data_IF_555046571495
#
_entry.id   IF_555046571495
#
_cell.length_a   1.000
_cell.length_b   1.000
_cell.length_c   1.000
_cell.angle_alpha   90.00
_cell.angle_beta   90.00
_cell.angle_gamma   90.00
#
_symmetry.space_group_name_H-M   'P 1'
#
loop_
_entity.id
_entity.type
_entity.pdbx_description
1 polymer ?
#
# COMPACT_ATOMS: atom_id res chain seq x y z
N UNK A 1 5.08 1.42 -9.70
CA UNK A 1 3.75 0.90 -9.19
C UNK A 1 3.29 2.01 -8.54
N UNK A 2 1.99 2.21 -8.58
CA UNK A 2 1.02 3.36 -7.60
C UNK A 2 1.44 2.75 -6.26
N UNK A 3 1.23 3.88 -5.23
CA UNK A 3 0.77 3.93 -3.75
C UNK A 3 -0.48 3.35 -3.52
N UNK A 4 -1.39 4.01 -4.25
CA UNK A 4 -2.87 3.62 -4.17
C UNK A 4 -3.17 2.05 -4.39
N UNK A 5 -3.87 1.73 -3.24
CA UNK A 5 -4.38 -0.37 -3.48
C UNK A 5 -3.64 -0.54 -3.33
N UNK A 6 -1.76 0.00 -2.46
CA UNK A 6 -0.58 -1.19 -2.79
C UNK A 6 -1.07 -2.50 -1.58
N UNK A 7 -2.10 -2.20 -0.51
CA UNK A 7 -2.08 -3.42 0.57
C UNK A 7 -2.82 -4.30 0.04
N UNK A 8 -3.49 -4.42 -1.51
CA UNK A 8 -3.78 -5.64 -1.88
C UNK A 8 -3.28 -6.50 -2.94
N UNK A 9 -1.47 -5.58 -2.74
CA UNK A 9 -0.85 -6.08 -4.23
C UNK A 9 0.11 -7.45 -3.37
N UNK A 10 0.09 -8.47 -4.64
CA UNK A 10 0.96 -9.76 -3.54
C UNK A 10 2.43 -9.67 -4.16
N UNK A 11 3.01 -8.76 -4.80
CA UNK A 11 4.11 -8.21 -4.78
C UNK A 11 4.18 -6.96 -5.20
N UNK A 12 5.36 -6.51 -4.55
CA UNK A 12 5.58 -4.85 -4.30
C UNK A 12 6.43 -4.35 -5.28
N UNK A 13 7.25 -5.00 -6.07
CA UNK A 13 7.92 -4.43 -6.99
C UNK A 13 8.23 -5.07 -8.34
N UNK A 14 8.50 -4.57 -9.32
CA UNK A 14 8.62 -5.49 -10.72
C UNK A 14 9.10 -6.36 -11.04
N UNK A 15 10.88 -5.91 -10.64
CA UNK A 15 12.06 -6.82 -10.57
C UNK A 15 12.37 -8.07 -9.54
N UNK A 16 11.85 -7.67 -8.17
CA UNK A 16 11.60 -8.70 -7.07
C UNK A 16 10.43 -9.12 -6.75
N UNK A 17 10.29 -10.85 -7.02
CA UNK A 17 8.19 -10.98 -6.78
C UNK A 17 8.54 -11.65 -5.45
N UNK A 18 10.20 -11.50 -4.62
CA UNK A 18 9.90 -11.94 -2.97
C UNK A 18 10.16 -10.87 -2.21
N UNK A 19 9.46 -9.33 -2.96
CA UNK A 19 9.34 -8.74 -1.92
C UNK A 19 7.88 -8.50 -1.65
N UNK A 20 7.16 -8.81 -0.72
CA UNK A 20 5.84 -8.85 -0.66
C UNK A 20 5.52 -8.41 1.15
N UNK A 21 6.55 -7.30 1.65
CA UNK A 21 6.50 -6.63 2.78
C UNK A 21 6.53 -5.28 2.21
N UNK A 22 5.69 -4.47 3.38
CA UNK A 22 6.12 -3.16 2.57
C UNK A 22 7.21 -2.50 3.93
N UNK A 23 7.01 -2.63 5.04
CA UNK A 23 8.29 -2.60 5.98
C UNK A 23 9.53 -3.11 5.09
N UNK A 24 9.86 -4.47 3.99
CA UNK A 24 10.98 -4.19 3.43
C UNK A 24 11.19 -3.38 2.24
N UNK A 25 10.24 -3.08 1.42
CA UNK A 25 10.55 -2.36 0.38
C UNK A 25 10.70 -0.65 0.76
N UNK A 26 10.20 -0.31 1.96
CA UNK A 26 10.61 0.81 2.41
C UNK A 26 12.00 1.10 2.61
N UNK A 27 12.99 -0.04 2.79
CA UNK A 27 13.93 -0.07 2.86
C UNK A 27 15.34 0.16 1.82
N UNK A 28 14.44 -0.15 0.54
CA UNK A 28 15.18 -0.42 -0.80
C UNK A 28 15.21 1.20 -1.02
N UNK A 29 14.64 1.88 -1.33
CA UNK A 29 14.48 3.57 -1.51
C UNK A 29 15.54 4.48 -0.61
N UNK A 30 15.48 3.86 1.34
CA UNK A 30 16.24 5.01 1.85
C UNK A 30 17.68 4.15 1.57
N UNK A 31 18.07 3.11 1.86
CA UNK A 31 19.36 2.17 1.39
C UNK A 31 19.83 1.69 0.46
N UNK A 32 18.88 2.09 -0.65
CA UNK A 32 19.16 1.54 -2.02
C UNK A 32 21.05 2.37 -2.73
N UNK A 33 21.69 1.56 -2.56
CA UNK A 33 22.29 1.77 -3.27
C UNK A 33 23.01 2.49 -5.02
N UNK A 34 21.97 1.39 -5.65
CA UNK A 34 21.59 1.33 -7.28
C UNK A 34 20.86 1.11 -7.43
N UNK A 35 19.55 2.24 -8.38
CA UNK A 35 20.42 3.88 -8.46
C UNK A 35 19.91 4.22 -7.09
N UNK A 36 20.85 5.16 -6.57
CA UNK A 36 20.87 6.25 -5.45
C UNK A 36 19.16 6.93 -5.68
N UNK A 37 18.41 6.56 -4.38
CA UNK A 37 17.55 7.07 -4.36
C UNK A 37 17.66 8.12 -2.75
N UNK A 38 17.48 7.55 -1.81
CA UNK A 38 17.37 8.48 -0.94
C UNK A 38 19.04 8.31 -0.51
N UNK A 39 19.91 8.15 -0.51
CA UNK A 39 21.30 8.14 -0.20
C UNK A 39 21.37 7.87 1.07
N UNK A 40 20.59 7.31 1.75
CA UNK A 40 20.70 7.32 3.16
C UNK A 40 21.67 5.57 4.01
N UNK A 41 22.34 5.15 2.94
CA UNK A 41 23.27 3.34 3.51
C UNK A 41 24.17 3.97 4.37
N UNK A 42 24.16 3.32 5.66
CA UNK A 42 24.73 3.70 6.82
C UNK A 42 24.92 4.84 7.75
N UNK A 43 23.72 5.77 7.07
CA UNK A 43 23.31 6.66 7.67
C UNK A 43 21.79 6.75 8.91
N UNK A 44 22.08 5.47 9.30
CA UNK A 44 20.45 5.24 10.24
C UNK A 44 20.82 5.83 11.46
N UNK A 45 21.53 5.97 11.89
CA UNK A 45 21.39 6.70 13.14
C UNK A 45 21.00 8.22 13.16
N UNK A 46 21.89 8.81 11.72
CA UNK A 46 21.49 9.96 11.37
C UNK A 46 19.44 10.11 10.90
N UNK A 47 19.13 9.36 10.34
CA UNK A 47 17.61 8.99 10.65
C UNK A 47 17.13 8.83 11.50
N UNK A 48 17.26 8.41 12.80
CA UNK A 48 16.93 8.49 13.91
C UNK A 48 16.98 9.44 15.18
N UNK A 49 17.98 10.14 14.70
CA UNK A 49 18.59 11.24 15.52
C UNK A 49 17.41 12.49 15.17
N UNK A 50 17.17 12.43 13.55
CA UNK A 50 16.46 13.70 13.45
C UNK A 50 15.02 13.78 13.71
N UNK A 51 14.35 11.89 13.95
CA UNK A 51 13.24 11.98 14.44
C UNK A 51 13.31 11.64 16.02
N UNK A 52 14.19 11.81 16.78
CA UNK A 52 14.20 11.64 18.16
C UNK A 52 14.73 13.58 18.45
N UNK A 53 15.03 14.61 17.58
CA UNK A 53 15.19 15.30 18.26
C UNK A 53 13.87 16.22 17.47
N UNK A 54 12.66 16.15 17.34
CA UNK A 54 11.38 17.01 16.52
C UNK A 54 10.48 16.22 18.09
N UNK A 55 10.01 17.32 18.62
CA UNK A 55 8.94 16.51 19.70
C UNK A 55 7.96 16.32 19.36
N UNK A 56 7.12 16.35 17.97
CA UNK A 56 5.86 16.25 18.10
C UNK A 56 6.28 14.52 17.08
N UNK A 57 7.69 14.26 16.60
CA UNK A 57 7.61 12.84 16.39
C UNK A 57 8.03 11.65 17.70
N UNK A 58 8.73 12.52 18.28
CA UNK A 58 8.77 11.56 20.13
C UNK A 58 6.98 11.18 20.48
N UNK A 59 6.49 12.37 20.60
CA UNK A 59 5.31 12.27 20.99
C UNK A 59 4.52 10.75 19.77
N UNK A 60 4.53 11.29 18.54
CA UNK A 60 3.70 10.68 17.65
C UNK A 60 3.76 9.27 17.96
N UNK A 61 5.74 8.94 18.20
CA UNK A 61 6.03 7.21 18.17
C UNK A 61 5.62 6.73 19.50
N UNK A 62 5.75 7.61 20.69
CA UNK A 62 5.87 7.03 21.45
C UNK A 62 3.88 6.54 21.80
N UNK A 63 3.18 7.97 21.31
CA UNK A 63 1.38 7.06 20.79
C UNK A 63 1.20 6.11 20.20
N UNK A 64 2.12 5.68 19.12
CA UNK A 64 1.47 4.56 18.22
C UNK A 64 2.58 3.40 18.94
N UNK A 65 3.78 3.74 19.76
CA UNK A 65 4.53 2.09 19.75
C UNK A 65 4.25 1.99 21.50
N UNK A 66 3.35 2.48 22.37
CA UNK A 66 3.35 2.09 23.63
C UNK A 66 4.17 1.22 24.35
N UNK A 67 3.96 0.01 23.92
CA UNK A 67 5.08 -1.12 24.71
C UNK A 67 6.30 -1.22 23.97
N UNK A 68 6.46 -0.39 23.20
CA UNK A 68 8.10 -0.22 23.10
C UNK A 68 9.02 0.57 23.69
N UNK A 69 10.16 -0.14 24.93
CA UNK A 69 10.69 0.62 25.74
C UNK A 69 11.61 2.22 24.67
N UNK A 70 11.92 1.98 23.23
CA UNK A 70 12.48 2.70 22.50
C UNK A 70 11.74 2.79 21.44
N UNK A 71 10.39 3.58 21.39
CA UNK A 71 9.39 3.83 20.18
C UNK A 71 10.34 4.36 18.65
N UNK A 72 11.32 4.95 19.07
CA UNK A 72 11.67 5.23 17.76
C UNK A 72 13.19 4.33 17.37
N UNK A 73 13.11 3.51 16.61
CA UNK A 73 13.69 2.52 15.93
C UNK A 73 13.83 2.32 14.60
N UNK A 74 14.19 1.94 13.99
CA UNK A 74 13.93 1.23 12.32
C UNK A 74 12.85 0.43 12.02
N UNK A 75 12.90 -0.69 13.19
CA UNK A 75 11.28 -1.66 12.68
C UNK A 75 10.18 -0.90 12.69
N UNK A 76 10.11 -0.14 13.91
CA UNK A 76 8.99 1.10 14.04
C UNK A 76 8.68 1.67 12.98
N UNK A 77 9.78 2.97 12.32
CA UNK A 77 9.46 3.81 11.45
C UNK A 77 9.36 3.33 9.99
N UNK A 78 9.84 1.86 9.53
CA UNK A 78 9.12 1.10 8.25
C UNK A 78 7.69 0.11 8.66
N UNK A 79 7.09 0.17 9.65
CA UNK A 79 5.69 0.27 10.33
C UNK A 79 4.95 1.11 10.35
N UNK A 80 5.36 1.76 10.44
CA UNK A 80 4.89 3.16 10.35
C UNK A 80 4.19 3.85 9.09
N UNK A 81 5.14 3.79 7.81
CA UNK A 81 5.35 3.96 6.73
C UNK A 81 4.19 3.01 5.96
N UNK A 82 4.87 1.87 6.47
CA UNK A 82 3.91 0.27 5.70
C UNK A 82 2.34 0.88 6.39
N UNK A 83 1.74 1.13 7.55
CA UNK A 83 0.44 1.44 8.01
C UNK A 83 -0.16 2.49 7.12
N UNK A 84 0.73 3.74 6.73
CA UNK A 84 -0.11 4.66 6.24
C UNK A 84 0.30 4.58 4.86
N UNK A 85 0.97 3.71 3.99
CA UNK A 85 0.66 3.00 2.43
C UNK A 85 -0.16 2.05 2.53
N UNK A 86 -0.87 1.34 3.76
CA UNK A 86 -1.52 0.37 3.85
C UNK A 86 -3.34 1.09 3.84
N UNK A 87 -3.29 3.07 4.07
CA UNK A 87 -4.52 3.57 4.30
C UNK A 87 -5.02 4.32 3.14
N UNK A 88 -3.92 4.32 2.02
CA UNK A 88 -3.82 4.78 0.54
C UNK A 88 -4.90 4.23 -0.50
N UNK A 89 -5.82 3.66 0.14
CA UNK A 89 -6.73 3.02 -0.82
C UNK A 89 -8.07 3.86 -1.93
N UNK A 90 -7.61 4.11 -2.77
CA UNK A 90 -8.44 4.70 -3.86
C UNK A 90 -9.98 3.38 -4.41
N UNK A 91 -11.03 3.64 -4.13
CA UNK A 91 -12.23 3.17 -4.25
C UNK A 91 -13.06 4.30 -4.67
N UNK A 92 -14.37 3.45 -5.51
CA UNK A 92 -15.54 4.64 -5.59
C UNK A 92 -15.70 5.89 -7.14
N UNK A 93 -14.54 4.62 -7.80
CA UNK A 93 -14.02 5.13 -9.20
C UNK A 93 -15.88 4.55 -10.35
N UNK A 94 -16.31 5.54 -11.38
CA UNK A 94 -17.28 5.26 -11.61
C UNK A 94 -17.42 3.93 -12.22
N UNK A 95 -16.47 2.74 -12.56
CA UNK A 95 -16.41 1.36 -12.85
C UNK A 95 -16.60 0.30 -11.64
N UNK A 96 -16.09 0.94 -10.37
CA UNK A 96 -15.99 0.41 -9.01
C UNK A 96 -17.92 0.35 -8.66
N UNK A 97 -18.75 1.88 -8.92
CA UNK A 97 -19.82 1.94 -8.91
C UNK A 97 -20.92 1.25 -10.02
N UNK A 98 -20.72 0.86 -11.43
CA UNK A 98 -21.11 -0.04 -11.82
C UNK A 98 -20.84 -1.26 -11.82
N UNK A 99 -19.24 -1.77 -11.47
CA UNK A 99 -19.74 -3.34 -11.36
C UNK A 99 -19.91 -4.09 -9.83
N UNK A 100 -19.53 -3.01 -8.52
CA UNK A 100 -19.77 -3.87 -7.28
C UNK A 100 -21.09 -2.70 -6.40
N UNK A 101 -21.04 -1.66 -7.08
CA UNK A 101 -22.02 -0.91 -6.43
C UNK A 101 -23.93 -1.09 -7.03
N UNK A 102 -23.83 -1.72 -8.85
CA UNK A 102 -25.01 -2.14 -9.29
C UNK A 102 -25.34 -0.33 -9.96
N UNK A 103 -24.96 0.39 -9.68
CA UNK A 103 -25.50 1.32 -10.61
C UNK A 103 -25.22 1.55 -12.41
N UNK A 104 -25.51 0.55 -12.60
CA UNK A 104 -25.50 0.56 -14.53
C UNK A 104 -25.50 1.33 -15.16
N UNK A 105 -25.78 3.07 -14.71
CA UNK A 105 -25.36 4.25 -15.58
C UNK A 105 -24.35 4.67 -14.74
N UNK A 106 -23.69 4.42 -14.43
CA UNK A 106 -22.39 4.82 -13.85
C UNK A 106 -20.63 5.04 -14.60
N UNK A 107 -21.01 4.20 -15.84
CA UNK A 107 -20.34 4.61 -16.98
C UNK A 107 -20.70 4.69 -18.30
N UNK A 108 -20.42 4.95 -19.02
CA UNK A 108 -20.80 5.39 -20.71
C UNK A 108 -20.61 4.42 -21.20
N UNK A 109 -21.53 4.12 -22.49
CA UNK A 109 -22.09 3.02 -23.50
C UNK A 109 -20.71 2.78 -24.22
N UNK A 110 -19.61 3.47 -24.28
CA UNK A 110 -18.64 3.54 -25.11
C UNK A 110 -17.60 2.69 -23.86
N UNK A 111 -17.83 2.78 -22.75
CA UNK A 111 -16.53 2.03 -21.74
C UNK A 111 -17.79 0.87 -21.55
N UNK A 112 -18.78 0.60 -21.57
CA UNK A 112 -19.03 -0.90 -21.58
C UNK A 112 -18.52 -1.89 -23.19
N UNK A 113 -18.86 -1.21 -23.91
CA UNK A 113 -18.32 -1.92 -24.77
C UNK A 113 -16.46 -2.44 -24.40
N UNK A 114 -15.82 -1.23 -24.62
CA UNK A 114 -14.55 -1.45 -23.67
C UNK A 114 -14.43 -2.58 -23.12
N UNK A 115 -15.07 -2.61 -21.65
CA UNK A 115 -15.02 -3.71 -21.31
C UNK A 115 -15.34 -4.99 -21.45
N UNK A 116 -16.10 -4.84 -22.78
CA UNK A 116 -16.53 -6.47 -22.91
C UNK A 116 -15.18 -6.88 -23.76
N UNK A 117 -14.50 -5.93 -24.93
CA UNK A 117 -13.68 -6.11 -25.79
C UNK A 117 -11.96 -6.48 -24.40
N UNK A 118 -11.94 -5.93 -23.35
CA UNK A 118 -11.24 -6.43 -22.50
C UNK A 118 -10.88 -7.63 -22.16
N UNK A 119 -12.36 -8.20 -21.60
CA UNK A 119 -12.60 -9.40 -21.12
C UNK A 119 -13.11 -10.39 -22.35
N UNK A 120 -12.99 -10.10 -23.77
CA UNK A 120 -13.11 -10.98 -24.66
C UNK A 120 -11.51 -11.81 -24.85
N UNK A 121 -12.27 -13.07 -25.69
CA UNK A 121 -11.03 -14.21 -26.01
C UNK A 121 -10.22 -13.92 -27.37
N UNK A 122 -10.71 -12.51 -27.96
CA UNK A 122 -9.94 -11.74 -28.82
C UNK A 122 -8.89 -11.17 -28.56
N UNK A 123 -9.15 -10.77 -27.46
CA UNK A 123 -7.64 -9.64 -26.35
C UNK A 123 -7.13 -10.48 -25.15
N UNK A 124 -8.17 -10.97 -24.67
CA UNK A 124 -7.48 -11.71 -23.20
C UNK A 124 -7.15 -11.20 -22.39
N UNK A 125 -7.25 -9.71 -22.52
CA UNK A 125 -6.38 -8.83 -21.51
C UNK A 125 -6.96 -8.89 -19.86
N UNK A 126 -7.80 -9.88 -19.73
CA UNK A 126 -8.31 -10.33 -18.12
C UNK A 126 -7.00 -11.17 -17.65
N UNK A 127 -6.82 -11.72 -18.59
CA UNK A 127 -5.66 -12.96 -18.22
C UNK A 127 -4.18 -12.34 -17.11
N UNK A 128 -3.96 -11.31 -17.55
CA UNK A 128 -2.78 -10.53 -17.01
C UNK A 128 -3.00 -9.40 -15.72
N UNK A 129 -4.43 -8.98 -15.90
CA UNK A 129 -4.78 -7.92 -15.37
C UNK A 129 -6.12 -8.26 -14.05
N UNK A 130 -6.22 -8.93 -14.47
CA UNK A 130 -7.73 -9.69 -13.07
C UNK A 130 -6.87 -9.12 -11.48
N UNK A 131 -7.38 -7.69 -10.96
CA UNK A 131 -7.10 -7.59 -9.70
C UNK A 131 -7.10 -8.35 -8.93
N UNK A 132 -6.43 -8.33 -8.01
CA UNK A 132 -7.01 -9.30 -6.45
C UNK A 132 -7.32 -8.51 -5.53
N UNK A 133 -8.66 -7.96 -5.83
CA UNK A 133 -9.75 -7.51 -4.80
C UNK A 133 -10.71 -8.82 -5.34
N UNK A 134 -11.01 -9.50 -4.49
CA UNK A 134 -11.77 -10.79 -4.42
C UNK A 134 -12.96 -10.10 -3.97
N UNK A 135 -13.87 -10.65 -5.09
CA UNK A 135 -15.43 -10.54 -4.81
C UNK A 135 -16.24 -10.57 -3.76
N UNK A 136 -15.37 -11.28 -2.47
CA UNK A 136 -16.06 -11.59 -0.78
C UNK A 136 -15.42 -10.60 -0.18
N UNK A 137 -14.73 -9.21 -0.53
CA UNK A 137 -14.58 -7.84 0.16
C UNK A 137 -15.22 -6.92 0.51
N UNK A 138 -16.55 -6.95 -0.13
CA UNK A 138 -17.07 -5.50 -0.11
C UNK A 138 -17.22 -5.38 1.58
N UNK A 139 -17.79 -4.05 2.26
CA UNK A 139 -17.11 -3.34 3.55
C UNK A 139 -17.20 -3.91 4.84
N UNK A 140 -17.98 -4.92 5.16
CA UNK A 140 -18.10 -4.84 6.47
C UNK A 140 -17.24 -6.04 7.47
N UNK A 141 -15.96 -6.86 6.56
CA UNK A 141 -15.54 -7.16 7.87
C UNK A 141 -13.66 -6.91 7.99
N UNK A 142 -13.11 -5.69 7.11
CA UNK A 142 -11.91 -5.56 7.38
C UNK A 142 -12.17 -4.38 7.98
N UNK A 143 -13.05 -3.22 8.64
CA UNK A 143 -13.23 -2.02 9.80
C UNK A 143 -12.27 -2.96 10.84
N UNK A 144 -12.33 -3.76 10.89
CA UNK A 144 -12.06 -4.51 12.31
C UNK A 144 -10.97 -5.33 12.79
N UNK A 145 -10.61 -5.79 12.14
CA UNK A 145 -8.92 -6.72 11.62
C UNK A 145 -8.03 -5.97 10.86
N UNK A 146 -7.18 -5.71 11.90
CA UNK A 146 -5.96 -5.25 11.66
C UNK A 146 -5.27 -3.53 12.24
N UNK A 147 -6.32 -2.77 12.85
CA UNK A 147 -5.78 -1.09 13.21
C UNK A 147 -5.48 -2.00 14.51
N UNK A 148 -4.87 -3.22 15.10
CA UNK A 148 -4.54 -3.68 16.06
C UNK A 148 -3.55 -4.48 16.40
N UNK A 149 -2.36 -4.17 15.44
CA UNK A 149 -1.31 -5.31 15.26
C UNK A 149 0.01 -3.79 15.16
N UNK A 150 -0.03 -3.14 15.95
CA UNK A 150 1.08 -1.92 16.71
C UNK A 150 1.48 -2.68 17.58
N UNK A 151 1.17 -3.66 18.57
CA UNK A 151 2.19 -4.03 19.43
C UNK A 151 2.45 -5.35 19.28
#
# INVERSE_FOLDING_TARGET
MSLANIAYNPVLTWANPLMTKLENQALVPIFGEHPVEMGMVGREKQILAMLRDDAKYRQMFTDAFKNDKYPINLSNLTKALAAFQRSLISVNSPYDKYRFGGDTNAISPAAKRGEKLFNSEDLECFHLFLFPVPCSLAPTTIFNANLLSIS
#
